data_IF_550157164006
#
_entry.id   IF_550157164006
#
_cell.length_a   1.000
_cell.length_b   1.000
_cell.length_c   1.000
_cell.angle_alpha   90.00
_cell.angle_beta   90.00
_cell.angle_gamma   90.00
#
_symmetry.space_group_name_H-M   'P 1'
#
loop_
_entity.id
_entity.type
_entity.pdbx_description
1 polymer ?
#
# COMPACT_ATOMS: atom_id res chain seq x y z
N UNK A 1 -0.11 11.34 -18.89
CA UNK A 1 -0.24 11.44 -17.68
C UNK A 1 -1.09 12.19 -16.93
N UNK A 2 -0.65 13.42 -17.05
CA UNK A 2 -1.28 14.96 -16.01
C UNK A 2 -2.67 14.94 -16.71
N UNK A 3 -3.05 14.85 -18.01
CA UNK A 3 -4.81 14.98 -18.53
C UNK A 3 -5.88 13.91 -17.94
N UNK A 4 -4.90 12.75 -17.30
CA UNK A 4 -5.65 11.99 -16.52
C UNK A 4 -5.58 11.02 -15.13
N UNK A 5 -4.92 12.68 -14.37
CA UNK A 5 -5.36 12.86 -12.58
C UNK A 5 -6.57 12.26 -12.32
N UNK A 6 -7.53 12.42 -12.59
CA UNK A 6 -8.52 11.84 -12.18
C UNK A 6 -8.81 9.86 -12.06
N UNK A 7 -8.27 9.69 -13.34
CA UNK A 7 -8.55 8.34 -13.95
C UNK A 7 -7.16 7.30 -13.78
N UNK A 8 -6.14 8.30 -12.67
CA UNK A 8 -4.91 7.66 -13.07
C UNK A 8 -4.50 6.42 -12.78
N UNK A 9 -5.25 5.17 -11.78
CA UNK A 9 -5.05 4.04 -11.57
C UNK A 9 -5.89 3.20 -12.85
N UNK A 10 -6.82 3.93 -13.27
CA UNK A 10 -7.54 2.97 -14.74
C UNK A 10 -6.21 3.37 -15.69
N UNK A 11 -5.81 4.45 -15.78
CA UNK A 11 -4.96 4.94 -16.79
C UNK A 11 -3.66 4.07 -16.73
N UNK A 12 -3.19 3.82 -15.64
CA UNK A 12 -2.09 2.79 -15.26
C UNK A 12 -2.06 1.16 -15.30
N UNK A 13 -3.27 1.16 -15.19
CA UNK A 13 -3.44 -0.45 -15.27
C UNK A 13 -4.03 -0.58 -17.48
N UNK A 14 -4.49 0.54 -17.75
CA UNK A 14 -4.80 0.03 -19.18
C UNK A 14 -3.02 0.30 -20.17
N UNK A 15 -2.55 1.16 -19.49
CA UNK A 15 -0.69 1.17 -20.38
C UNK A 15 -0.24 0.04 -19.71
N UNK A 16 0.06 -0.01 -18.01
CA UNK A 16 0.47 -1.55 -17.92
C UNK A 16 0.00 -3.05 -18.54
N UNK A 17 -0.89 -3.20 -18.97
CA UNK A 17 -2.14 -4.02 -20.31
C UNK A 17 -1.13 -4.18 -21.60
N UNK A 18 -1.07 -2.41 -22.04
CA UNK A 18 -0.90 -2.39 -23.18
C UNK A 18 0.91 -2.96 -23.50
N UNK A 19 1.71 -2.41 -22.61
CA UNK A 19 3.21 -2.59 -22.17
C UNK A 19 3.67 -3.93 -21.66
N UNK A 20 2.73 -4.72 -21.67
CA UNK A 20 2.90 -6.28 -21.02
C UNK A 20 3.84 -6.50 -19.85
N UNK A 21 2.87 -5.57 -19.41
CA UNK A 21 3.02 -5.29 -18.04
C UNK A 21 4.26 -4.39 -17.23
N UNK A 22 4.69 -3.60 -17.85
CA UNK A 22 5.52 -2.89 -17.21
C UNK A 22 6.29 -1.88 -18.53
N UNK A 23 6.08 -0.66 -17.76
CA UNK A 23 6.65 0.85 -18.16
C UNK A 23 7.47 1.64 -17.06
N UNK A 24 8.43 2.23 -18.45
CA UNK A 24 9.02 3.47 -17.79
C UNK A 24 7.93 5.00 -17.98
N UNK A 25 8.30 6.06 -17.19
CA UNK A 25 8.04 7.11 -17.18
C UNK A 25 8.71 8.21 -16.78
N UNK A 26 9.07 8.87 -18.05
CA UNK A 26 9.79 9.80 -17.56
C UNK A 26 8.81 11.14 -17.33
N UNK A 27 9.38 11.76 -16.19
CA UNK A 27 9.07 13.06 -15.64
C UNK A 27 9.37 14.31 -16.71
N UNK A 28 8.90 15.55 -16.56
CA UNK A 28 9.70 16.74 -17.39
C UNK A 28 11.00 16.77 -17.06
N UNK A 29 11.67 17.52 -18.24
CA UNK A 29 13.09 17.21 -17.94
C UNK A 29 14.20 17.74 -17.05
N UNK A 30 13.03 18.76 -15.99
CA UNK A 30 13.36 19.46 -14.76
C UNK A 30 12.95 18.86 -13.54
N UNK A 31 12.08 18.17 -13.34
CA UNK A 31 12.29 16.95 -12.10
C UNK A 31 12.64 16.31 -12.10
N UNK A 32 13.93 15.53 -12.85
CA UNK A 32 14.22 14.08 -12.44
C UNK A 32 13.85 13.14 -12.73
N UNK A 33 12.47 13.15 -12.31
CA UNK A 33 11.78 12.12 -12.56
C UNK A 33 11.80 10.79 -13.29
N UNK A 34 12.18 10.02 -12.69
CA UNK A 34 12.11 8.70 -13.98
C UNK A 34 11.63 7.26 -13.15
N UNK A 35 10.62 7.05 -13.48
CA UNK A 35 9.95 6.15 -12.69
C UNK A 35 9.75 5.05 -13.65
N UNK A 36 9.96 3.66 -13.12
CA UNK A 36 9.07 2.35 -13.64
C UNK A 36 8.08 1.80 -12.66
N UNK A 37 7.43 1.42 -13.85
CA UNK A 37 5.97 0.77 -13.40
C UNK A 37 5.90 -0.63 -13.83
N UNK A 38 5.77 -1.88 -12.91
CA UNK A 38 5.33 -2.75 -13.25
C UNK A 38 4.10 -3.31 -12.46
N UNK A 39 3.63 -4.19 -13.26
CA UNK A 39 2.36 -5.35 -12.74
C UNK A 39 3.04 -6.87 -12.86
N UNK A 40 4.15 -7.26 -13.70
CA UNK A 40 4.78 -8.62 -13.66
C UNK A 40 5.14 -9.19 -12.25
N UNK A 41 4.30 -10.55 -12.08
CA UNK A 41 5.14 -11.16 -11.18
C UNK A 41 6.29 -11.48 -10.67
N UNK A 42 6.98 -11.48 -11.51
CA UNK A 42 8.34 -11.77 -11.83
C UNK A 42 9.37 -10.69 -10.89
N UNK A 43 8.94 -9.56 -11.86
CA UNK A 43 9.46 -8.15 -11.13
C UNK A 43 9.19 -7.53 -9.43
N UNK A 44 8.33 -8.05 -9.46
CA UNK A 44 7.59 -7.88 -8.12
C UNK A 44 7.86 -8.85 -7.14
N UNK A 45 8.14 -10.32 -7.38
CA UNK A 45 8.58 -11.16 -6.85
C UNK A 45 10.51 -10.89 -6.52
N UNK A 46 11.06 -10.23 -7.81
CA UNK A 46 12.32 -9.97 -7.38
C UNK A 46 12.64 -9.01 -6.68
N UNK A 47 11.66 -7.92 -6.85
CA UNK A 47 11.89 -6.26 -5.88
C UNK A 47 11.17 -6.85 -4.22
N UNK A 48 10.38 -7.13 -4.28
CA UNK A 48 9.64 -7.20 -2.89
C UNK A 48 10.23 -8.81 -2.42
N UNK A 49 10.84 -9.36 -2.55
CA UNK A 49 11.09 -10.75 -1.78
C UNK A 49 12.69 -11.26 -2.36
N UNK A 50 13.03 -11.42 -3.63
CA UNK A 50 14.48 -12.22 -3.78
C UNK A 50 15.33 -11.39 -3.84
N UNK A 51 15.51 -9.92 -4.32
CA UNK A 51 16.27 -9.01 -4.16
C UNK A 51 15.88 -7.48 -3.05
N UNK A 52 15.29 -8.08 -2.03
CA UNK A 52 14.48 -6.73 -1.44
C UNK A 52 15.65 -6.13 -0.78
N UNK A 53 16.90 -6.17 -0.21
CA UNK A 53 17.59 -5.12 0.55
C UNK A 53 18.02 -4.27 -0.47
N UNK A 54 18.15 -4.60 -2.10
CA UNK A 54 18.51 -3.45 -3.47
C UNK A 54 17.47 -2.70 -3.38
N UNK A 55 16.14 -2.62 -2.89
CA UNK A 55 15.12 -1.93 -3.04
C UNK A 55 14.73 -1.31 -1.71
N UNK A 56 15.39 -0.19 -1.04
CA UNK A 56 14.91 0.46 0.01
C UNK A 56 13.34 1.15 -0.18
N UNK A 57 12.51 2.15 0.23
CA UNK A 57 11.60 2.90 -0.03
C UNK A 57 12.03 4.03 -0.46
N UNK A 58 13.27 4.57 -0.20
CA UNK A 58 13.52 6.06 -0.70
C UNK A 58 13.38 7.10 -0.23
N UNK A 59 14.17 8.19 -0.04
CA UNK A 59 13.89 9.41 0.41
C UNK A 59 12.49 9.71 0.54
N UNK A 60 11.88 9.59 -0.82
CA UNK A 60 10.65 10.15 -0.37
C UNK A 60 9.70 9.41 0.30
N UNK A 61 9.95 7.97 0.86
CA UNK A 61 8.89 7.46 1.80
C UNK A 61 9.24 8.11 3.13
N UNK A 62 10.31 8.34 3.66
CA UNK A 62 10.87 9.41 4.87
C UNK A 62 10.03 11.24 4.85
N UNK A 63 10.16 11.54 3.37
CA UNK A 63 9.11 12.45 3.34
C UNK A 63 7.88 12.28 3.58
N UNK A 64 7.22 11.49 2.78
CA UNK A 64 5.83 11.27 3.05
C UNK A 64 5.39 10.52 4.61
N UNK A 65 5.95 10.02 4.91
CA UNK A 65 6.15 9.25 6.23
C UNK A 65 6.95 9.96 7.79
N UNK A 66 7.19 11.58 7.11
CA UNK A 66 8.12 12.41 8.40
C UNK A 66 7.34 12.63 9.32
N UNK A 67 6.29 12.64 9.73
CA UNK A 67 5.68 13.30 11.12
C UNK A 67 5.30 11.81 12.11
N UNK A 68 5.92 10.76 11.64
CA UNK A 68 6.13 9.32 11.91
C UNK A 68 7.59 9.11 12.51
N UNK A 69 8.47 9.93 11.95
CA UNK A 69 9.80 9.75 12.18
C UNK A 69 10.40 8.14 11.67
N UNK A 70 11.62 8.14 11.94
CA UNK A 70 12.11 6.34 11.51
C UNK A 70 11.16 5.64 12.06
N UNK A 71 10.07 4.92 12.08
CA UNK A 71 9.52 3.59 11.58
C UNK A 71 9.16 2.93 10.73
N UNK A 72 8.89 2.27 10.91
CA UNK A 72 8.39 0.87 9.94
C UNK A 72 8.20 1.32 8.63
N UNK A 73 7.12 2.57 8.16
CA UNK A 73 6.67 3.09 6.96
C UNK A 73 8.05 3.63 6.42
N UNK A 74 8.77 4.05 7.36
CA UNK A 74 10.03 5.34 6.65
C UNK A 74 11.33 4.35 7.08
N UNK A 75 11.31 3.41 7.55
CA UNK A 75 12.66 2.97 7.51
C UNK A 75 13.20 1.96 6.61
N UNK A 76 14.48 1.67 6.52
CA UNK A 76 15.04 1.10 5.57
C UNK A 76 16.11 0.58 6.06
N UNK A 77 15.91 -0.61 5.46
CA UNK A 77 17.88 -1.90 5.72
C UNK A 77 17.41 -2.27 6.87
N UNK A 78 18.37 -2.38 7.38
CA UNK A 78 18.73 -2.89 8.75
C UNK A 78 18.03 -2.35 10.14
N UNK A 79 17.67 -1.08 10.34
CA UNK A 79 16.36 -0.66 11.24
C UNK A 79 14.85 -1.02 11.20
N UNK A 80 14.62 -0.91 9.38
CA UNK A 80 13.26 -1.64 9.44
C UNK A 80 13.26 -3.15 9.52
N UNK A 81 14.30 -3.95 9.67
CA UNK A 81 14.60 -5.45 10.10
C UNK A 81 14.55 -5.38 11.48
N UNK A 82 14.92 -4.54 12.36
CA UNK A 82 15.03 -4.79 13.69
C UNK A 82 13.56 -4.17 14.04
N UNK A 83 13.21 -3.29 13.75
CA UNK A 83 11.63 -2.43 13.69
C UNK A 83 10.90 -3.66 13.72
N UNK A 84 10.74 -4.33 12.36
CA UNK A 84 9.69 -5.44 12.02
C UNK A 84 10.55 -6.60 12.94
N UNK A 85 11.11 -7.34 13.44
CA UNK A 85 10.87 -8.44 14.23
C UNK A 85 10.39 -7.97 15.66
N UNK A 86 10.69 -6.91 16.14
CA UNK A 86 10.24 -6.44 17.77
C UNK A 86 9.03 -5.84 17.32
N UNK A 87 8.74 -5.34 16.50
CA UNK A 87 6.75 -5.49 16.33
C UNK A 87 6.42 -6.32 16.25
N UNK A 88 6.77 -7.56 15.26
CA UNK A 88 6.40 -8.78 15.47
C UNK A 88 6.41 -9.65 16.69
N UNK A 89 7.11 -9.58 17.66
CA UNK A 89 6.99 -10.05 18.51
C UNK A 89 6.33 -9.45 19.28
N UNK A 90 5.97 -8.63 19.85
CA UNK A 90 4.91 -7.50 20.16
C UNK A 90 3.32 -7.75 19.75
N UNK A 91 3.40 -8.35 18.68
CA UNK A 91 1.91 -8.40 18.36
C UNK A 91 1.66 -10.21 17.89
N UNK A 92 2.65 -10.63 18.26
CA UNK A 92 2.81 -12.32 18.69
C UNK A 92 2.19 -12.67 20.53
N UNK A 93 2.60 -11.83 21.19
CA UNK A 93 2.45 -11.69 22.09
C UNK A 93 1.03 -11.79 23.04
N UNK A 94 0.82 -13.09 23.91
CA UNK A 94 -0.35 -13.42 24.42
C UNK A 94 -1.16 -12.34 24.86
N UNK A 95 -0.51 -11.22 25.31
CA UNK A 95 -0.73 -10.66 26.10
C UNK A 95 -1.71 -9.44 25.20
N UNK A 96 -0.80 -9.21 24.22
CA UNK A 96 -1.13 -8.36 22.86
C UNK A 96 -2.33 -8.92 22.17
N UNK A 97 -2.09 -9.96 22.02
CA UNK A 97 -3.53 -10.94 21.49
C UNK A 97 -4.86 -10.80 22.16
N UNK A 98 -4.50 -11.02 23.32
CA UNK A 98 -5.71 -10.71 24.43
C UNK A 98 -6.54 -9.50 24.53
N UNK A 99 -5.17 -8.45 24.63
CA UNK A 99 -6.04 -6.76 24.33
C UNK A 99 -6.61 -6.69 23.17
N UNK A 100 -5.86 -7.48 21.85
CA UNK A 100 -6.63 -6.97 20.60
C UNK A 100 -7.82 -8.15 19.89
N UNK A 101 -8.01 -9.37 20.60
CA UNK A 101 -8.71 -10.54 20.22
C UNK A 101 -9.90 -10.36 21.09
N UNK A 102 -9.17 -10.66 22.60
CA UNK A 102 -10.45 -11.34 24.23
C UNK A 102 -10.56 -10.04 25.39
N UNK A 103 -9.99 -8.67 25.02
CA UNK A 103 -10.83 -7.84 26.08
C UNK A 103 -10.93 -6.72 25.53
N UNK A 104 -11.28 -6.77 24.53
CA UNK A 104 -11.16 -5.50 22.78
C UNK A 104 -11.53 -4.60 23.09
N UNK A 105 -10.91 -3.63 23.26
CA UNK A 105 -11.18 -2.44 22.99
C UNK A 105 -12.14 -2.25 22.07
N UNK A 106 -11.74 -3.18 20.73
CA UNK A 106 -12.40 -2.80 19.47
C UNK A 106 -14.37 -3.48 19.96
N UNK A 107 -14.54 -4.80 20.73
CA UNK A 107 -15.70 -5.15 20.84
C UNK A 107 -16.35 -4.32 21.92
N UNK A 108 -15.80 -3.68 22.83
CA UNK A 108 -16.25 -2.91 24.02
C UNK A 108 -16.70 -1.48 23.15
N UNK A 109 -15.78 -1.20 22.71
CA UNK A 109 -16.04 0.09 21.82
C UNK A 109 -17.33 -0.16 20.53
N UNK A 110 -17.47 -1.21 19.91
CA UNK A 110 -18.35 -1.10 19.12
C UNK A 110 -19.58 -1.44 19.77
N UNK A 111 -19.91 -1.65 20.93
CA UNK A 111 -20.93 -2.26 22.01
C UNK A 111 -21.34 -1.02 22.63
N UNK A 112 -20.19 0.16 22.84
CA UNK A 112 -20.99 1.47 24.10
C UNK A 112 -20.51 2.69 23.29
N UNK A 113 -19.88 2.57 21.78
CA UNK A 113 -20.28 3.57 20.98
C UNK A 113 -20.77 3.28 19.51
N UNK A 114 -19.70 2.52 18.89
CA UNK A 114 -20.25 2.59 17.28
C UNK A 114 -22.12 1.89 17.23
N UNK A 115 -22.69 0.60 17.93
CA UNK A 115 -23.83 0.44 18.28
C UNK A 115 -24.52 1.64 18.39
N UNK A 116 -25.11 2.08 19.38
CA UNK A 116 -25.64 3.07 19.83
C UNK A 116 -25.74 4.68 19.00
N UNK A 117 -24.28 4.28 18.63
CA UNK A 117 -24.52 5.50 17.54
C UNK A 117 -25.38 5.28 16.26
N UNK A 118 -25.48 4.24 15.82
CA UNK A 118 -26.18 3.63 14.91
C UNK A 118 -27.52 3.51 14.95
N UNK A 119 -27.51 2.86 16.03
CA UNK A 119 -29.04 2.66 16.58
C UNK A 119 -29.63 3.98 16.52
N UNK A 120 -28.82 4.69 17.29
CA UNK A 120 -29.80 6.32 17.00
C UNK A 120 -29.91 6.70 15.66
N UNK A 121 -28.96 6.62 14.86
CA UNK A 121 -29.05 7.34 13.34
C UNK A 121 -29.92 6.31 12.82
N UNK A 122 -30.55 4.89 12.90
CA UNK A 122 -31.48 4.28 12.51
C UNK A 122 -32.94 4.42 13.22
N UNK A 123 -33.37 5.03 14.36
CA UNK A 123 -34.79 5.34 15.00
C UNK A 123 -34.93 6.59 14.75
N UNK A 124 -34.15 7.46 14.61
CA UNK A 124 -34.48 9.16 13.86
C UNK A 124 -33.97 9.23 12.24
N UNK A 125 -33.70 7.86 11.56
CA UNK A 125 -33.72 7.86 10.18
C UNK A 125 -32.32 9.27 9.66
N UNK A 126 -31.45 9.59 10.82
CA UNK A 126 -30.59 10.36 9.88
C UNK A 126 -29.46 9.55 8.94
N UNK A 127 -29.59 10.34 8.03
CA UNK A 127 -28.21 10.28 6.90
C UNK A 127 -26.83 10.27 7.67
N UNK A 128 -26.37 9.28 7.53
CA UNK A 128 -24.97 9.27 8.07
C UNK A 128 -23.78 8.78 6.75
N UNK A 129 -22.72 9.43 6.87
CA UNK A 129 -21.51 9.07 6.25
C UNK A 129 -21.31 8.36 6.92
N UNK A 130 -21.15 6.90 5.84
CA UNK A 130 -20.36 5.55 6.78
C UNK A 130 -18.75 5.44 6.88
N UNK A 131 -18.13 6.03 6.07
CA UNK A 131 -16.89 6.14 5.82
C UNK A 131 -16.38 7.38 6.65
N UNK A 132 -16.84 8.22 7.15
CA UNK A 132 -16.40 9.47 8.24
C UNK A 132 -16.50 8.67 9.44
N UNK A 133 -17.77 7.58 9.77
CA UNK A 133 -18.30 7.04 10.84
C UNK A 133 -17.03 5.63 11.42
N UNK A 134 -16.35 4.94 10.34
CA UNK A 134 -15.37 4.30 10.00
C UNK A 134 -13.42 4.49 10.34
N UNK A 135 -14.13 5.93 9.76
CA UNK A 135 -12.60 6.34 9.91
C UNK A 135 -12.81 7.39 11.74
N UNK A 136 -13.78 7.36 12.26
CA UNK A 136 -13.45 7.85 13.62
C UNK A 136 -13.49 6.84 14.69
N UNK A 137 -14.16 5.64 14.35
CA UNK A 137 -14.13 4.33 14.97
C UNK A 137 -12.83 3.70 14.98
N UNK A 138 -12.30 3.27 13.82
CA UNK A 138 -10.46 3.02 13.39
C UNK A 138 -9.67 4.10 13.86
N UNK A 139 -10.20 5.07 14.51
CA UNK A 139 -9.01 6.40 15.31
C UNK A 139 -8.96 5.88 17.01
N UNK A 140 -11.20 5.51 17.30
CA UNK A 140 -10.40 5.32 19.00
C UNK A 140 -9.90 4.15 18.97
N UNK A 141 -10.22 2.84 18.33
CA UNK A 141 -9.79 1.66 18.20
C UNK A 141 -7.97 1.92 18.35
N UNK A 142 -7.36 2.07 17.44
CA UNK A 142 -6.33 2.53 17.40
C UNK A 142 -5.03 3.30 18.62
N UNK A 143 -6.15 4.57 18.97
CA UNK A 143 -5.62 5.17 19.96
C UNK A 143 -5.55 4.33 21.03
N UNK A 144 -6.64 3.79 21.77
CA UNK A 144 -6.24 3.07 22.64
C UNK A 144 -5.34 1.85 22.56
N UNK A 145 -5.09 1.05 21.68
CA UNK A 145 -4.61 0.07 21.46
C UNK A 145 -2.67 1.00 21.32
N UNK A 146 -2.65 2.01 21.23
CA UNK A 146 -1.16 2.61 20.90
C UNK A 146 -1.19 3.53 22.26
N UNK A 147 -1.87 4.20 23.01
CA UNK A 147 -1.91 4.81 24.03
C UNK A 147 -2.88 4.74 25.28
N UNK A 148 -3.51 3.78 25.07
CA UNK A 148 -4.53 3.79 25.75
C UNK A 148 -5.65 4.90 26.09
N UNK A 149 -5.36 5.97 25.25
CA UNK A 149 -6.69 7.17 25.49
C UNK A 149 -7.83 7.08 24.97
N UNK A 150 -8.61 7.19 25.22
CA UNK A 150 -10.09 7.42 24.23
C UNK A 150 -10.59 8.34 23.68
N UNK A 151 -9.95 8.90 23.04
CA UNK A 151 -10.85 10.33 22.01
C UNK A 151 -11.79 10.38 22.26
N UNK A 152 -13.46 9.21 22.32
CA UNK A 152 -14.57 9.18 21.83
C UNK A 152 -14.86 10.56 21.29
N UNK A 153 -14.57 10.21 20.06
CA UNK A 153 -14.67 10.56 18.06
C UNK A 153 -16.09 10.25 18.00
N UNK A 154 -16.59 9.02 18.22
CA UNK A 154 -18.05 8.80 17.53
C UNK A 154 -18.96 8.26 18.53
N UNK A 155 -19.68 9.86 18.53
CA UNK A 155 -20.15 10.53 19.43
C UNK A 155 -21.91 11.28 18.73
N UNK A 156 -22.80 11.74 19.53
CA UNK A 156 -23.43 11.86 18.86
C UNK A 156 -23.10 13.88 19.04
N UNK A 157 -23.39 14.49 17.52
CA UNK A 157 -22.81 16.02 17.08
C UNK A 157 -21.21 15.25 16.44
N UNK A 158 -20.65 14.42 16.34
CA UNK A 158 -19.19 14.63 15.48
C UNK A 158 -18.92 15.71 15.61
N UNK A 159 -17.68 15.70 16.65
CA UNK A 159 -17.15 16.55 17.09
C UNK A 159 -15.66 16.57 16.37
N UNK A 160 -15.10 17.86 16.20
CA UNK A 160 -14.17 18.23 15.12
C UNK A 160 -12.41 17.65 16.10
N UNK A 161 -11.98 16.58 15.19
CA UNK A 161 -10.99 15.48 15.98
C UNK A 161 -9.54 16.33 15.36
N UNK A 162 -8.61 17.14 16.13
CA UNK A 162 -7.67 17.47 15.72
C UNK A 162 -6.36 17.07 15.81
N UNK A 163 -6.25 15.69 15.69
CA UNK A 163 -5.31 14.57 15.62
C UNK A 163 -5.11 13.84 13.87
N UNK A 164 -4.40 14.28 13.41
CA UNK A 164 -5.11 14.40 11.78
C UNK A 164 -3.93 14.29 10.68
N UNK A 165 -2.74 14.14 11.38
CA UNK A 165 -1.84 13.44 10.16
C UNK A 165 -1.18 11.68 10.42
N UNK A 166 -0.42 12.11 11.79
CA UNK A 166 0.39 10.67 12.07
C UNK A 166 -0.15 9.43 12.28
N UNK A 167 -1.46 9.67 12.35
CA UNK A 167 -2.10 7.92 12.18
C UNK A 167 -3.20 7.83 11.09
N UNK A 168 -2.98 8.61 10.08
CA UNK A 168 -4.34 8.63 9.27
C UNK A 168 -3.65 7.63 8.29
N UNK A 169 -2.38 7.17 8.02
CA UNK A 169 -2.24 5.88 7.87
C UNK A 169 -2.69 4.58 8.10
N UNK A 170 -2.84 4.20 8.99
CA UNK A 170 -3.51 3.40 9.65
C UNK A 170 -4.94 3.09 9.65
N UNK A 171 -5.77 4.14 9.69
CA UNK A 171 -7.18 4.54 10.04
C UNK A 171 -7.40 4.38 8.40
N UNK A 172 -7.11 5.32 7.95
CA UNK A 172 -7.47 5.67 6.06
C UNK A 172 -7.66 4.24 5.56
N UNK A 173 -6.34 3.15 5.92
CA UNK A 173 -6.40 2.04 4.85
C UNK A 173 -7.62 0.66 4.90
N UNK A 174 -8.20 0.70 7.01
CA UNK A 174 -8.92 -0.03 7.52
C UNK A 174 -10.63 0.71 7.19
N UNK A 175 -11.01 1.59 7.42
CA UNK A 175 -11.83 2.10 6.92
C UNK A 175 -12.33 2.57 5.75
N UNK A 176 -11.23 2.65 4.80
CA UNK A 176 -11.53 2.47 3.61
C UNK A 176 -12.10 1.54 2.78
N UNK A 177 -11.63 -0.47 3.50
CA UNK A 177 -11.97 -1.42 3.28
C UNK A 177 -13.18 -1.61 3.72
N UNK A 178 -13.43 -1.08 4.68
CA UNK A 178 -14.51 -1.55 5.44
C UNK A 178 -16.17 -0.40 4.62
N UNK A 179 -15.37 0.67 4.12
CA UNK A 179 -16.59 1.54 3.22
C UNK A 179 -17.11 0.71 2.29
N UNK A 180 -16.10 0.76 1.56
CA UNK A 180 -16.09 -0.27 0.20
C UNK A 180 -16.46 -1.56 0.23
N UNK A 181 -16.57 -2.52 1.08
CA UNK A 181 -17.10 -3.84 1.87
C UNK A 181 -18.66 -3.57 1.75
N UNK A 182 -18.77 -2.36 2.51
CA UNK A 182 -20.71 -2.83 2.62
C UNK A 182 -20.86 -1.74 1.73
N UNK A 183 -20.61 -0.65 0.61
CA UNK A 183 -20.92 -0.13 -0.74
C UNK A 183 -21.02 -1.50 -1.18
N UNK A 184 -20.26 -2.72 -1.65
CA UNK A 184 -20.55 -3.70 -2.24
C UNK A 184 -21.64 -4.68 -1.98
N UNK A 185 -21.74 -4.61 -0.39
CA UNK A 185 -22.72 -5.47 -0.09
C UNK A 185 -24.53 -4.78 -0.19
N UNK A 186 -23.91 -3.24 -0.34
CA UNK A 186 -25.30 -2.65 -1.16
C UNK A 186 -25.96 -3.30 -2.40
N UNK A 187 -24.75 -3.29 -3.34
CA UNK A 187 -24.77 -4.09 -4.69
C UNK A 187 -25.13 -5.11 -5.03
N UNK A 188 -24.66 -6.36 -3.48
CA UNK A 188 -24.89 -7.47 -4.05
C UNK A 188 -25.74 -8.33 -2.78
N UNK A 189 -26.83 -8.15 -2.88
CA UNK A 189 -27.90 -8.17 -1.39
C UNK A 189 -27.61 -9.77 -1.22
N UNK A 190 -27.82 -11.13 -2.43
CA UNK A 190 -27.07 -12.44 -2.35
C UNK A 190 -26.19 -12.59 -1.31
N UNK A 191 -24.97 -12.09 -1.59
CA UNK A 191 -23.40 -11.74 -0.79
C UNK A 191 -24.41 -11.91 0.76
N UNK A 192 -24.62 -10.49 0.97
CA UNK A 192 -24.97 -10.38 2.26
C UNK A 192 -25.86 -11.18 2.87
N UNK A 193 -26.84 -12.01 1.99
CA UNK A 193 -27.66 -13.26 2.63
C UNK A 193 -26.29 -14.23 2.96
N UNK A 194 -25.81 -14.12 2.06
CA UNK A 194 -25.22 -15.53 2.28
C UNK A 194 -23.85 -15.44 3.53
N UNK A 195 -23.15 -14.22 3.63
CA UNK A 195 -22.27 -14.19 5.00
C UNK A 195 -23.18 -14.00 6.15
N UNK A 196 -24.53 -13.54 5.83
CA UNK A 196 -25.99 -13.36 7.51
C UNK A 196 -26.50 -14.83 7.64
N UNK A 197 -26.32 -15.77 6.73
CA UNK A 197 -26.23 -17.04 6.95
C UNK A 197 -24.80 -17.62 7.67
N UNK A 198 -24.01 -17.80 7.37
CA UNK A 198 -23.02 -18.18 7.99
C UNK A 198 -22.02 -17.67 9.76
N UNK A 199 -22.14 -16.39 9.43
CA UNK A 199 -22.65 -15.70 11.00
C UNK A 199 -23.55 -16.30 11.84
N UNK A 200 -25.15 -16.58 11.44
CA UNK A 200 -25.83 -17.61 12.27
C UNK A 200 -25.81 -18.87 12.33
N UNK A 201 -24.67 -19.54 11.56
CA UNK A 201 -24.76 -21.06 12.04
C UNK A 201 -23.23 -21.52 12.88
N UNK A 202 -22.22 -20.53 12.28
CA UNK A 202 -20.47 -20.64 12.54
C UNK A 202 -20.24 -19.31 13.48
N UNK A 203 -20.63 -18.16 13.84
CA UNK A 203 -19.85 -17.02 14.51
C UNK A 203 -19.76 -17.67 15.56
N UNK A 204 -18.40 -17.44 16.04
CA UNK A 204 -17.61 -17.63 17.62
C UNK A 204 -16.73 -16.80 17.88
N UNK A 205 -16.99 -15.83 18.88
CA UNK A 205 -16.42 -14.62 18.98
C UNK A 205 -14.69 -14.80 19.29
N UNK A 206 -14.95 -16.14 19.45
CA UNK A 206 -13.41 -16.71 19.95
C UNK A 206 -12.41 -17.18 18.88
N UNK A 207 -13.26 -17.84 17.51
CA UNK A 207 -12.78 -18.38 16.32
C UNK A 207 -13.33 -18.01 15.49
N UNK A 208 -13.00 -16.97 14.46
CA UNK A 208 -13.75 -15.97 13.70
C UNK A 208 -12.70 -16.47 12.23
N UNK A 209 -12.16 -17.67 12.56
CA UNK A 209 -11.22 -18.33 11.06
C UNK A 209 -12.67 -19.26 10.47
N UNK A 210 -13.62 -19.30 10.95
CA UNK A 210 -15.13 -20.33 10.66
C UNK A 210 -15.65 -19.21 9.42
N UNK A 211 -15.70 -18.18 9.57
CA UNK A 211 -16.21 -17.13 8.92
C UNK A 211 -15.53 -17.08 7.43
N UNK A 212 -15.60 -18.20 6.74
CA UNK A 212 -14.76 -18.08 5.63
C UNK A 212 -15.64 -17.68 4.59
N UNK A 213 -16.71 -17.77 4.09
CA UNK A 213 -17.41 -16.97 3.08
C UNK A 213 -17.05 -15.09 3.49
N UNK A 214 -17.10 -14.78 4.66
CA UNK A 214 -17.03 -13.12 5.07
C UNK A 214 -15.54 -13.05 4.57
N UNK A 215 -14.38 -13.56 4.75
CA UNK A 215 -13.74 -13.36 4.78
C UNK A 215 -12.74 -13.43 3.03
N UNK A 216 -13.91 -14.13 2.38
CA UNK A 216 -13.75 -14.47 1.03
C UNK A 216 -14.00 -12.85 0.55
N UNK A 217 -15.23 -12.30 1.47
CA UNK A 217 -15.87 -11.58 0.58
C UNK A 217 -15.00 -9.85 0.81
N UNK A 218 -14.54 -10.03 2.11
CA UNK A 218 -12.99 -9.23 2.67
C UNK A 218 -12.07 -8.90 1.42
N UNK A 219 -11.28 -10.41 1.45
CA UNK A 219 -10.40 -10.54 0.14
C UNK A 219 -11.12 -9.73 -1.19
N UNK A 220 -12.21 -9.75 -1.60
CA UNK A 220 -12.57 -9.54 -3.05
C UNK A 220 -12.54 -7.87 -2.57
N UNK A 221 -13.23 -7.63 -1.58
CA UNK A 221 -12.88 -6.39 -1.65
C UNK A 221 -11.49 -5.31 -2.14
N UNK A 222 -10.96 -6.10 -1.45
CA UNK A 222 -9.31 -5.06 -1.21
C UNK A 222 -8.53 -5.63 -2.45
N UNK A 223 -8.91 -6.95 -3.34
CA UNK A 223 -8.64 -7.13 -4.67
C UNK A 223 -8.89 -6.11 -5.67
N UNK A 224 -10.64 -5.92 -5.55
CA UNK A 224 -11.02 -4.85 -6.38
C UNK A 224 -10.73 -3.60 -5.83
N UNK A 225 -10.65 -2.76 -4.17
CA UNK A 225 -10.56 -1.65 -4.09
C UNK A 225 -9.48 -1.09 -2.91
N UNK A 226 -8.48 -1.77 -3.64
CA UNK A 226 -7.06 -1.85 -2.70
C UNK A 226 -6.68 -0.71 -2.35
N UNK A 227 -6.89 -0.07 -0.42
CA UNK A 227 -6.58 1.05 -0.12
C UNK A 227 -5.70 1.57 -0.43
N UNK A 228 -4.04 0.99 -0.81
CA UNK A 228 -3.03 1.41 -1.18
C UNK A 228 -2.83 0.18 -2.59
N UNK A 229 -2.82 1.38 -3.61
CA UNK A 229 -2.21 0.70 -5.35
C UNK A 229 -1.10 0.76 -5.83
N UNK A 230 -0.19 1.19 -5.32
CA UNK A 230 1.03 1.09 -5.55
C UNK A 230 1.82 1.17 -4.37
N UNK A 231 2.74 0.40 -4.87
CA UNK A 231 4.34 0.05 -3.76
C UNK A 231 5.69 1.22 -4.34
N UNK A 232 5.97 1.74 -3.97
CA UNK A 232 7.21 2.27 -4.14
C UNK A 232 7.92 2.21 -3.60
N UNK A 233 9.36 1.65 -4.46
CA UNK A 233 10.70 1.19 -3.92
C UNK A 233 11.28 2.04 -5.34
N UNK A 234 12.97 1.87 -4.41
CA UNK A 234 13.90 2.93 -5.18
C UNK A 234 15.21 2.01 -5.15
N UNK A 235 15.74 1.43 -6.52
CA UNK A 235 16.94 0.80 -6.48
C UNK A 235 18.15 1.74 -5.52
N UNK A 236 18.77 0.90 -4.66
CA UNK A 236 19.81 1.16 -3.51
C UNK A 236 21.31 1.53 -4.25
N UNK A 237 21.33 0.60 -5.57
CA UNK A 237 22.44 0.38 -6.31
C UNK A 237 22.22 0.80 -7.70
N UNK A 238 22.69 2.07 -8.57
CA UNK A 238 22.47 1.83 -9.65
C UNK A 238 22.61 0.53 -10.04
N UNK A 239 21.59 -0.15 -11.34
CA UNK A 239 22.48 -1.11 -11.55
C UNK A 239 23.59 -0.83 -12.65
N UNK A 240 22.78 0.36 -13.55
CA UNK A 240 23.95 0.79 -14.82
C UNK A 240 24.84 1.14 -14.06
N UNK A 241 24.94 1.71 -13.02
CA UNK A 241 26.63 1.64 -12.58
C UNK A 241 27.32 0.89 -12.30
N UNK A 242 26.74 -0.06 -11.87
CA UNK A 242 27.84 -1.91 -11.03
C UNK A 242 28.11 -2.35 -12.68
N UNK A 243 27.15 -2.65 -13.69
CA UNK A 243 27.28 -3.05 -14.87
C UNK A 243 28.59 -2.18 -15.66
N UNK A 244 28.33 -0.90 -15.76
CA UNK A 244 29.35 0.22 -15.86
C UNK A 244 30.35 -0.27 -15.61
N UNK A 245 30.64 -0.32 -14.03
CA UNK A 245 31.70 -0.60 -13.58
C UNK A 245 32.67 -1.63 -13.45
N UNK A 246 32.16 -2.99 -13.33
CA UNK A 246 32.33 -3.83 -13.77
C UNK A 246 33.15 -4.02 -15.14
N UNK A 247 31.95 -3.34 -16.29
CA UNK A 247 32.75 -3.86 -17.43
C UNK A 247 34.05 -2.63 -17.66
N UNK A 248 33.80 -1.70 -17.37
CA UNK A 248 34.85 -0.57 -17.77
C UNK A 248 36.53 -0.94 -17.11
N UNK A 249 36.40 -1.55 -15.46
CA UNK A 249 37.52 -2.49 -15.15
C UNK A 249 38.28 -3.47 -15.75
N UNK A 250 37.22 -4.50 -16.42
CA UNK A 250 38.10 -5.32 -17.18
C UNK A 250 38.49 -5.09 -18.88
N UNK A 251 37.48 -4.12 -19.29
CA UNK A 251 37.36 -3.88 -20.64
C UNK A 251 37.74 -2.83 -20.90
N UNK A 252 38.24 -2.15 -22.36
CA UNK A 252 38.50 -1.26 -23.44
C UNK A 252 37.91 -0.95 -24.27
N UNK A 253 37.49 0.06 -24.88
CA UNK A 253 36.50 -0.05 -25.99
C UNK A 253 37.15 0.77 -27.18
N UNK A 254 36.99 0.64 -28.56
CA UNK A 254 36.95 1.29 -29.64
C UNK A 254 35.69 1.39 -30.27
N UNK A 255 35.23 2.19 -30.80
CA UNK A 255 33.87 2.25 -31.60
C UNK A 255 34.46 2.55 -32.74
N UNK A 256 33.74 1.24 -33.73
CA UNK A 256 34.08 1.11 -35.37
C UNK A 256 33.82 2.53 -36.14
N UNK A 257 34.86 2.81 -37.02
CA UNK A 257 34.64 4.18 -37.88
C UNK A 257 33.85 4.21 -38.53
N UNK A 258 32.90 4.73 -38.78
CA UNK A 258 31.70 5.10 -39.72
C UNK A 258 30.30 4.41 -39.14
N UNK A 259 30.40 4.30 -38.00
CA UNK A 259 28.85 4.14 -37.32
C UNK A 259 28.33 5.68 -36.77
N UNK A 260 26.83 5.13 -37.78
CA UNK A 260 26.12 6.14 -37.35
C UNK A 260 25.24 6.49 -36.13
N UNK A 261 25.48 7.49 -35.55
CA UNK A 261 24.75 7.59 -34.06
C UNK A 261 23.95 8.65 -34.25
N UNK A 262 22.29 7.62 -34.35
CA UNK A 262 20.86 8.51 -34.72
C UNK A 262 20.09 8.03 -33.65
N UNK A 263 19.57 8.76 -33.20
CA UNK A 263 18.21 8.35 -31.85
C UNK A 263 16.99 7.42 -32.81
N UNK A 264 16.29 7.05 -32.18
CA UNK A 264 14.79 6.71 -33.03
C UNK A 264 14.29 7.07 -32.11
N UNK A 265 12.81 7.75 -32.84
CA UNK A 265 11.84 8.48 -32.04
C UNK A 265 11.15 8.10 -31.09
N UNK A 266 11.31 7.40 -30.36
CA UNK A 266 10.50 6.28 -29.56
C UNK A 266 10.09 7.00 -28.18
N UNK A 267 9.45 6.55 -27.36
CA UNK A 267 9.04 6.58 -25.78
C UNK A 267 10.28 6.62 -25.05
N UNK A 268 11.20 5.63 -25.73
CA UNK A 268 12.64 5.05 -25.11
C UNK A 268 13.66 5.76 -25.89
N UNK A 269 14.43 6.70 -25.95
CA UNK A 269 15.89 6.89 -26.29
C UNK A 269 16.51 5.97 -27.23
N UNK A 270 16.60 5.30 -27.75
CA UNK A 270 17.72 4.26 -28.24
C UNK A 270 18.14 4.37 -29.52
N UNK A 271 19.10 4.13 -29.89
CA UNK A 271 20.32 4.02 -31.25
C UNK A 271 20.12 3.21 -32.15
N UNK A 272 19.36 3.95 -33.32
CA UNK A 272 18.57 3.63 -34.11
C UNK A 272 19.51 2.54 -35.09
N UNK A 273 21.02 2.56 -34.93
CA UNK A 273 21.94 1.23 -35.56
C UNK A 273 22.50 0.74 -34.74
N UNK A 274 22.53 0.85 -33.15
CA UNK A 274 23.01 0.20 -31.94
C UNK A 274 24.22 1.16 -31.66
N UNK A 275 25.45 -0.07 -31.28
CA UNK A 275 27.03 0.80 -31.41
C UNK A 275 27.67 -0.70 -31.33
N UNK A 276 28.72 -0.70 -32.34
CA UNK A 276 29.56 -1.19 -32.88
C UNK A 276 30.98 -0.62 -31.85
N UNK A 277 31.32 -1.92 -31.32
CA UNK A 277 32.64 -1.42 -30.52
C UNK A 277 33.90 -2.88 -30.76
N UNK A 278 35.07 -2.41 -30.85
CA UNK A 278 36.05 -3.61 -30.10
C UNK A 278 36.61 -3.08 -29.09
N UNK A 279 36.13 -4.26 -28.52
CA UNK A 279 36.40 -4.77 -27.09
C UNK A 279 37.74 -5.39 -27.21
N UNK A 280 38.31 -5.09 -25.87
CA UNK A 280 40.31 -5.22 -25.88
C UNK A 280 40.38 -5.39 -24.16
N UNK A 281 40.66 -6.71 -22.96
CA UNK A 281 40.99 -6.47 -21.90
C UNK A 281 41.98 -5.66 -21.59
N UNK A 282 41.49 -5.29 -20.17
CA UNK A 282 42.58 -4.16 -19.38
C UNK A 282 43.26 -5.00 -18.99
N UNK A 283 44.82 -4.74 -19.09
CA UNK A 283 45.81 -5.96 -18.43
C UNK A 283 46.16 -4.68 -16.92
#
# INVERSE_FOLDING_TARGET
MLAHIPRIFDFSVEVLEATNLTFSFEGPWLSGTHMLFTADPRNIHHILSLNFGNYPKGPEAKNIFNALGDRILSADMELWENLRKSNHAIFQHPDFLKLSVLVSSNTIKLKESLIPFLDNAADEKTIIDLQDVFKRFMFETSSILMTGYDPMSVSIGMPEVLFDEAVETGRDTTSSVLTWFFWLLSKHPQVLTKIRKVINTKYDPTDLEKLVYLHAALSETMRLYPPLPFNHKSPAKPDIKIVAVEIIQKYDFEVTKGDKIKPVPSVILRMKHGLSVKVTKKI
#
